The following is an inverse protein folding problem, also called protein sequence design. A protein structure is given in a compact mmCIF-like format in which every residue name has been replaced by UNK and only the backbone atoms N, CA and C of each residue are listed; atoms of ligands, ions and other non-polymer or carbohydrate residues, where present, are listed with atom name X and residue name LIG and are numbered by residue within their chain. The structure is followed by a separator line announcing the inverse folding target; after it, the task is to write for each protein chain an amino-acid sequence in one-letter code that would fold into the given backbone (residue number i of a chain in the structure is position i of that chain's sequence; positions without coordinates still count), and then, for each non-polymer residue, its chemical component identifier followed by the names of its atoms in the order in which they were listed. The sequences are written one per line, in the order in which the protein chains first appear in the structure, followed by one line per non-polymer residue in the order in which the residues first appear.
data_IF_169152847294
#
_entry.id   IF_169152847294
#
_cell.length_a   1.000
_cell.length_b   1.000
_cell.length_c   1.000
_cell.angle_alpha   90.00
_cell.angle_beta   90.00
_cell.angle_gamma   90.00
#
_symmetry.space_group_name_H-M   'P 1'
#
loop_
_entity.id
_entity.type
_entity.pdbx_description
1 polymer ?
#
# COMPACT_ATOMS: atom_id res chain seq x y z
N UNK A 1 -11.33 0.96 -20.01
CA UNK A 1 -10.68 0.32 -19.54
C UNK A 1 -11.06 -0.96 -18.62
N UNK A 2 -10.78 -1.76 -18.69
CA UNK A 2 -10.92 -2.82 -17.56
C UNK A 2 -10.26 -2.56 -15.65
N UNK A 3 -11.10 -2.17 -15.07
CA UNK A 3 -11.03 -1.72 -13.52
C UNK A 3 -9.84 -2.82 -13.15
N UNK A 4 -10.07 -4.06 -13.09
CA UNK A 4 -9.14 -5.44 -12.74
C UNK A 4 -7.65 -4.68 -13.73
N UNK A 5 -7.70 -4.46 -14.83
CA UNK A 5 -6.32 -4.22 -15.37
C UNK A 5 -5.19 -3.31 -14.57
N UNK A 6 -6.25 -1.94 -13.99
CA UNK A 6 -5.75 -1.48 -13.41
C UNK A 6 -5.37 -1.30 -11.85
N UNK A 7 -6.27 -2.15 -11.36
CA UNK A 7 -5.93 -2.74 -10.05
C UNK A 7 -4.65 -3.81 -10.29
N UNK A 8 -4.91 -4.89 -11.07
CA UNK A 8 -3.66 -5.64 -11.43
C UNK A 8 -2.37 -4.87 -11.89
N UNK A 9 -2.34 -4.09 -12.67
CA UNK A 9 -0.79 -2.93 -12.41
C UNK A 9 -0.74 -2.48 -11.06
N UNK A 10 -1.52 -1.69 -10.67
CA UNK A 10 -0.93 -1.18 -9.19
C UNK A 10 -0.33 -2.26 -8.34
N UNK A 11 -1.10 -3.64 -8.61
CA UNK A 11 -0.51 -4.68 -7.63
C UNK A 11 0.42 -5.32 -8.04
N UNK A 12 0.79 -5.42 -9.09
CA UNK A 12 2.59 -5.42 -10.02
C UNK A 12 3.60 -5.23 -9.73
N UNK A 13 3.12 -3.13 -8.85
CA UNK A 13 4.54 -2.88 -8.49
C UNK A 13 4.54 -2.96 -6.95
N UNK A 14 5.57 -1.89 -6.56
CA UNK A 14 5.70 -2.06 -5.21
C UNK A 14 4.75 -0.97 -4.01
N UNK A 15 4.05 -0.14 -5.21
CA UNK A 15 2.61 0.68 -4.36
C UNK A 15 2.25 1.33 -5.81
N UNK A 16 1.28 2.12 -5.13
CA UNK A 16 0.23 2.85 -6.35
C UNK A 16 0.04 4.03 -5.53
N UNK A 17 -0.38 5.58 -6.13
CA UNK A 17 -0.80 6.08 -5.39
C UNK A 17 -2.00 7.10 -6.71
N UNK A 18 -3.14 7.26 -6.27
CA UNK A 18 -3.62 7.99 -6.59
C UNK A 18 -3.57 9.53 -7.70
N UNK A 19 -3.94 10.05 -9.02
CA UNK A 19 -3.72 11.67 -9.37
C UNK A 19 -5.48 11.69 -9.13
N UNK A 20 -5.04 13.40 -8.48
CA UNK A 20 -6.58 13.78 -7.98
C UNK A 20 -7.79 14.24 -9.04
N UNK A 21 -6.81 13.90 -10.31
CA UNK A 21 -7.51 14.69 -11.95
C UNK A 21 -7.64 13.49 -12.79
N UNK A 22 -7.94 12.30 -12.03
CA UNK A 22 -8.05 11.01 -12.61
C UNK A 22 -7.62 10.83 -13.81
N UNK A 23 -6.27 11.65 -14.06
CA UNK A 23 -5.74 11.76 -14.93
C UNK A 23 -3.89 10.16 -15.27
N UNK A 24 -4.89 8.78 -14.51
CA UNK A 24 -3.58 7.62 -14.33
C UNK A 24 -3.25 7.88 -12.51
N UNK A 25 -2.11 7.08 -12.61
CA UNK A 25 -1.86 6.60 -11.31
C UNK A 25 -0.18 6.78 -11.32
N UNK A 26 0.39 7.01 -10.02
CA UNK A 26 1.66 6.83 -9.97
C UNK A 26 2.15 5.43 -9.30
N UNK A 27 2.90 4.79 -9.86
CA UNK A 27 3.29 3.46 -9.73
C UNK A 27 4.85 3.26 -9.32
N UNK A 28 4.55 2.70 -8.22
CA UNK A 28 5.83 2.27 -7.33
C UNK A 28 7.15 1.48 -7.62
N UNK A 29 8.01 1.63 -7.73
CA UNK A 29 9.21 0.51 -8.31
C UNK A 29 10.43 1.09 -7.44
N UNK A 30 10.77 -0.41 -6.83
CA UNK A 30 11.47 -0.62 -5.44
C UNK A 30 12.54 -1.51 -6.11
N UNK A 31 14.03 -1.45 -7.65
CA UNK A 31 14.36 -2.34 -8.06
C UNK A 31 15.86 -2.07 -7.55
N UNK A 32 16.78 -2.53 -8.18
CA UNK A 32 18.16 -2.52 -8.26
C UNK A 32 18.99 -1.63 -6.96
N UNK A 33 18.46 -1.30 -5.83
CA UNK A 33 18.72 -0.45 -5.07
C UNK A 33 17.89 1.02 -5.32
N UNK A 34 16.90 0.99 -6.28
CA UNK A 34 16.53 2.39 -6.62
C UNK A 34 14.96 2.12 -6.10
N UNK A 35 14.35 3.71 -5.97
CA UNK A 35 13.04 3.55 -5.36
C UNK A 35 13.01 5.33 -7.16
N UNK A 36 11.60 4.34 -7.50
CA UNK A 36 11.47 5.22 -8.54
C UNK A 36 9.79 5.70 -8.57
N UNK A 37 9.48 6.40 -8.76
CA UNK A 37 7.53 7.39 -9.05
C UNK A 37 7.78 7.05 -10.45
N UNK A 38 6.82 6.41 -11.29
CA UNK A 38 6.29 6.47 -12.47
C UNK A 38 4.81 6.91 -12.91
N UNK A 39 4.67 7.76 -13.63
CA UNK A 39 3.56 8.40 -14.20
C UNK A 39 2.65 7.45 -15.37
N UNK A 40 1.45 6.79 -14.97
CA UNK A 40 1.01 5.45 -15.87
C UNK A 40 -0.16 6.64 -16.33
N UNK A 41 -0.69 6.93 -17.18
CA UNK A 41 -1.88 7.47 -17.73
C UNK A 41 -3.12 6.42 -18.51
N UNK A 42 -2.54 4.90 -18.20
CA UNK A 42 -3.77 4.13 -18.66
C UNK A 42 -3.29 3.36 -20.16
N UNK A 43 -2.31 3.87 -20.72
CA UNK A 43 -1.52 3.23 -22.07
C UNK A 43 -0.41 3.20 -21.97
N UNK A 44 0.50 4.74 -21.24
CA UNK A 44 1.90 4.64 -21.30
C UNK A 44 2.11 5.28 -20.22
N UNK A 45 3.38 4.72 -20.03
CA UNK A 45 4.28 5.55 -18.64
C UNK A 45 4.89 7.52 -19.31
N UNK A 46 4.20 8.32 -18.72
CA UNK A 46 4.57 9.85 -19.50
C UNK A 46 5.84 10.65 -18.39
N UNK A 47 5.74 10.30 -16.89
CA UNK A 47 6.87 10.52 -15.86
C UNK A 47 7.72 9.59 -15.52
N UNK A 48 8.93 9.96 -14.78
CA UNK A 48 9.39 8.89 -13.95
C UNK A 48 10.23 10.15 -13.22
N UNK A 49 10.08 9.46 -11.97
CA UNK A 49 11.15 10.45 -10.92
C UNK A 49 11.94 9.32 -9.81
N UNK A 50 13.18 9.17 -9.65
CA UNK A 50 14.24 8.90 -9.17
C UNK A 50 14.19 9.72 -7.51
N UNK A 51 13.44 8.88 -6.60
CA UNK A 51 13.68 9.81 -5.04
C UNK A 51 14.88 9.02 -4.19
N UNK A 52 15.15 7.80 -4.87
CA UNK A 52 16.50 7.41 -4.05
C UNK A 52 17.39 6.13 -5.01
N UNK A 53 18.55 5.90 -4.37
CA UNK A 53 19.55 5.03 -4.63
C UNK A 53 19.90 4.26 -3.43
N UNK A 54 18.95 4.18 -2.71
CA UNK A 54 19.21 3.44 -1.61
C UNK A 54 17.94 2.80 -1.04
N UNK A 55 16.82 2.46 -1.62
CA UNK A 55 15.74 1.53 -1.14
C UNK A 55 16.43 -0.33 -1.45
N UNK A 56 15.64 -1.00 -0.43
CA UNK A 56 15.21 -2.40 -0.77
C UNK A 56 14.59 -2.97 -1.92
N UNK A 57 15.99 -3.54 -2.65
CA UNK A 57 14.81 -4.22 -3.52
C UNK A 57 13.62 -5.06 -3.00
N UNK A 58 12.88 -5.06 -3.81
CA UNK A 58 11.33 -5.48 -4.05
C UNK A 58 10.38 -5.48 -2.99
N UNK A 59 10.77 -4.38 -2.09
CA UNK A 59 10.12 -3.73 -0.74
C UNK A 59 9.08 -2.54 -1.12
N UNK A 60 7.90 -2.88 -0.32
CA UNK A 60 6.83 -1.88 -0.54
C UNK A 60 6.79 -0.64 -0.30
N UNK A 61 6.93 0.54 -1.20
CA UNK A 61 6.88 1.91 -1.31
C UNK A 61 5.34 2.61 -1.20
N UNK A 62 5.06 3.65 -0.69
CA UNK A 62 4.31 4.74 -0.80
C UNK A 62 4.33 5.88 -1.31
N UNK A 63 3.33 6.64 -1.64
CA UNK A 63 3.28 7.87 -2.03
C UNK A 63 2.24 8.74 -1.68
N UNK A 64 2.42 9.91 -1.15
CA UNK A 64 1.50 10.94 -0.76
C UNK A 64 1.11 12.21 -1.52
N UNK A 65 0.13 12.38 -2.21
CA UNK A 65 0.36 13.66 -2.98
C UNK A 65 0.71 14.85 -1.85
N UNK A 66 1.06 16.23 -2.35
CA UNK A 66 0.33 16.93 -2.06
C UNK A 66 -1.13 17.59 -2.18
N UNK A 67 -1.92 17.92 -1.10
CA UNK A 67 -3.16 18.41 -0.92
C UNK A 67 -3.24 19.68 0.17
N UNK A 68 -4.58 20.39 -0.32
CA UNK A 68 -5.04 21.04 1.06
C UNK A 68 -5.08 20.80 2.73
N UNK A 69 -3.36 21.42 3.42
CA UNK A 69 -3.08 20.63 4.58
C UNK A 69 -1.62 20.06 4.50
N UNK A 70 -1.55 19.16 3.32
CA UNK A 70 -0.03 18.64 3.03
C UNK A 70 0.31 19.48 1.69
N UNK A 71 1.05 20.37 1.84
CA UNK A 71 1.56 21.51 0.45
C UNK A 71 3.09 20.66 -0.16
N UNK A 72 3.63 19.71 0.20
CA UNK A 72 4.17 18.91 -0.43
C UNK A 72 4.07 17.10 -0.43
N UNK A 73 4.48 16.69 -1.83
CA UNK A 73 4.23 15.39 -1.57
C UNK A 73 5.20 14.65 -0.63
N UNK A 74 4.79 13.55 -0.26
CA UNK A 74 6.24 12.33 0.31
C UNK A 74 6.28 11.14 0.01
N UNK A 75 7.21 10.70 -0.45
CA UNK A 75 7.93 9.52 -0.96
C UNK A 75 8.36 8.55 0.07
N UNK A 76 7.65 7.32 0.54
CA UNK A 76 7.68 6.75 1.94
C UNK A 76 8.54 4.71 1.03
N UNK A 77 9.76 4.78 1.59
CA UNK A 77 10.44 3.74 0.97
C UNK A 77 11.58 2.44 2.65
N UNK A 78 11.13 0.90 2.24
CA UNK A 78 11.89 0.54 3.55
C UNK A 78 13.48 0.96 2.52
N UNK A 79 14.76 1.50 3.04
CA UNK A 79 16.27 1.25 2.94
C UNK A 79 16.89 0.31 2.44
N UNK A 80 18.26 0.11 2.38
CA UNK A 80 18.94 -1.05 1.81
C UNK A 80 19.21 -1.55 2.98
N UNK A 81 19.23 -0.66 4.04
CA UNK A 81 20.21 -0.83 5.53
C UNK A 81 18.53 -1.37 6.39
N UNK A 82 17.53 -2.09 5.42
CA UNK A 82 16.20 -2.56 5.74
C UNK A 82 15.77 -1.66 7.16
N UNK A 83 15.54 -0.20 6.87
CA UNK A 83 14.86 1.10 7.96
C UNK A 83 13.85 1.72 7.08
N UNK A 84 12.61 2.36 7.75
CA UNK A 84 11.89 3.20 6.86
C UNK A 84 12.89 4.53 6.59
N UNK A 85 12.79 5.17 5.41
CA UNK A 85 12.77 6.42 5.14
C UNK A 85 11.50 6.72 4.38
N UNK A 86 11.51 8.21 4.61
CA UNK A 86 10.87 9.53 4.39
C UNK A 86 11.29 10.46 3.44
N UNK A 87 11.23 10.62 1.91
CA UNK A 87 11.14 11.95 1.67
C UNK A 87 10.30 12.75 0.99
N UNK A 88 10.35 14.04 1.12
CA UNK A 88 9.96 15.30 1.12
C UNK A 88 10.14 16.33 -0.39
N UNK A 89 9.70 16.33 -1.44
CA UNK A 89 10.10 16.94 -2.49
C UNK A 89 10.24 18.27 -2.22
N UNK A 90 11.85 18.89 -2.64
CA UNK A 90 11.70 20.24 -2.67
C UNK A 90 11.62 20.59 -3.96
N UNK A 91 10.83 21.78 -3.80
CA UNK A 91 10.24 22.55 -5.03
C UNK A 91 11.98 23.14 -5.62
N UNK A 92 12.07 23.80 -4.69
CA UNK A 92 13.25 24.98 -5.21
C UNK A 92 14.80 23.88 -6.13
N UNK A 93 14.84 23.39 -5.33
CA UNK A 93 15.72 22.62 -6.54
C UNK A 93 15.38 21.37 -7.21
N UNK A 94 14.11 21.01 -7.29
CA UNK A 94 13.50 19.75 -8.05
C UNK A 94 14.11 18.34 -7.47
N UNK A 95 14.46 18.29 -6.46
CA UNK A 95 14.85 17.10 -6.06
C UNK A 95 14.04 16.12 -4.95
N UNK A 96 14.24 15.06 -4.49
CA UNK A 96 13.87 14.86 -3.44
C UNK A 96 14.85 14.53 -2.35
N UNK A 97 14.43 15.14 -0.80
CA UNK A 97 15.43 15.53 0.01
C UNK A 97 14.73 14.35 1.22
N UNK A 98 15.05 14.00 1.63
CA UNK A 98 15.17 13.21 2.98
C UNK A 98 14.67 13.62 4.47
N UNK A 99 13.32 13.24 5.00
CA UNK A 99 12.91 13.61 6.32
C UNK A 99 13.67 13.28 7.60
N UNK A 100 15.32 14.04 8.17
CA UNK A 100 16.10 13.73 9.35
C UNK A 100 15.73 13.72 10.16
N UNK A 101 13.97 13.98 10.35
CA UNK A 101 13.58 14.46 11.61
C UNK A 101 12.52 12.73 12.13
N UNK A 102 12.40 12.30 10.64
CA UNK A 102 11.73 10.48 10.92
C UNK A 102 13.15 9.92 12.08
N UNK A 103 12.08 9.14 13.12
CA UNK A 103 12.77 8.47 14.03
C UNK A 103 13.43 7.55 12.98
N UNK A 104 14.76 6.74 13.55
CA UNK A 104 15.61 5.55 13.24
C UNK A 104 14.59 4.11 13.50
N UNK A 105 14.02 3.80 12.43
CA UNK A 105 12.63 2.56 12.26
C UNK A 105 13.14 1.07 11.48
N UNK A 106 13.61 0.62 12.54
CA UNK A 106 13.92 -0.68 12.14
C UNK A 106 12.71 -1.60 11.41
N UNK A 107 13.17 -2.29 10.06
CA UNK A 107 11.63 -3.00 9.55
C UNK A 107 12.47 -4.30 9.74
N UNK A 108 11.74 -5.61 9.62
CA UNK A 108 11.71 -6.89 9.52
C UNK A 108 12.50 -7.34 8.15
N UNK A 109 13.61 -7.84 8.30
CA UNK A 109 13.76 -8.99 6.34
C UNK A 109 12.92 -8.69 5.37
N UNK A 110 11.88 -9.84 5.95
CA UNK A 110 10.84 -9.24 4.58
C UNK A 110 9.69 -8.26 5.26
N UNK A 111 9.32 -7.55 5.50
CA UNK A 111 8.43 -6.56 6.33
C UNK A 111 8.38 -5.85 5.41
N UNK A 112 7.08 -5.43 5.06
CA UNK A 112 6.31 -4.45 4.49
C UNK A 112 6.31 -3.38 4.76
N UNK A 113 5.99 -2.17 4.19
CA UNK A 113 5.17 -0.86 4.48
C UNK A 113 3.99 -0.65 3.63
N UNK A 114 3.04 0.41 4.27
CA UNK A 114 2.17 1.22 3.23
C UNK A 114 1.86 2.97 4.47
N UNK A 115 1.48 3.53 3.42
CA UNK A 115 1.53 4.56 4.43
C UNK A 115 0.06 5.18 3.51
N UNK A 116 -0.68 6.22 4.42
CA UNK A 116 -1.83 7.47 3.85
C UNK A 116 -1.78 8.39 4.24
N UNK A 117 -2.63 9.11 3.71
CA UNK A 117 -2.85 10.47 4.51
C UNK A 117 -4.35 10.54 4.61
N UNK A 118 -4.79 10.60 5.98
CA UNK A 118 -5.87 10.57 6.49
C UNK A 118 -6.24 11.54 7.36
N UNK A 119 -6.91 12.32 7.77
CA UNK A 119 -7.83 13.39 8.78
C UNK A 119 -6.75 14.25 9.21
N UNK A 120 -5.80 14.87 8.05
CA UNK A 120 -4.67 15.59 7.76
C UNK A 120 -3.36 15.19 8.81
N UNK A 121 -3.14 14.18 8.84
CA UNK A 121 -1.97 13.36 9.61
C UNK A 121 -1.56 12.31 8.85
N UNK A 122 -0.13 12.23 8.80
CA UNK A 122 0.06 10.89 7.76
C UNK A 122 0.49 10.00 8.59
N UNK A 123 0.07 8.81 8.15
CA UNK A 123 0.07 7.61 8.70
C UNK A 123 1.39 6.56 8.02
N UNK A 124 1.94 5.74 8.65
CA UNK A 124 2.98 5.02 7.98
C UNK A 124 2.24 3.36 8.93
N UNK A 125 2.02 2.47 8.08
CA UNK A 125 2.07 1.23 9.21
C UNK A 125 3.27 0.51 8.40
N UNK A 126 4.24 -0.19 9.33
CA UNK A 126 5.06 -1.10 8.61
C UNK A 126 5.52 -2.58 10.02
N UNK A 127 5.88 -3.64 9.30
CA UNK A 127 6.21 -4.58 9.93
C UNK A 127 7.47 -4.61 10.95
N UNK A 128 7.78 -4.15 11.87
CA UNK A 128 8.79 -3.98 12.86
C UNK A 128 9.82 -5.41 13.06
N UNK A 129 11.14 -5.31 13.21
CA UNK A 129 12.28 -6.45 13.49
C UNK A 129 11.77 -7.68 14.07
N UNK A 130 10.76 -7.52 15.42
CA UNK A 130 10.24 -8.78 16.07
C UNK A 130 8.71 -9.28 14.90
N UNK A 131 8.48 -8.69 14.24
CA UNK A 131 7.65 -9.10 13.47
C UNK A 131 5.66 -8.68 14.24
N UNK A 132 6.02 -7.76 14.86
CA UNK A 132 4.98 -7.00 15.34
C UNK A 132 4.67 -5.43 14.58
N UNK A 133 3.67 -5.01 14.19
CA UNK A 133 3.22 -3.78 12.83
C UNK A 133 3.09 -2.79 14.21
N UNK A 134 4.24 -1.54 13.40
CA UNK A 134 4.35 -0.68 14.20
C UNK A 134 3.61 0.24 13.30
N UNK A 135 3.06 1.11 14.18
CA UNK A 135 2.17 2.48 13.11
C UNK A 135 3.01 4.05 13.79
N UNK A 136 3.43 4.39 12.71
CA UNK A 136 3.72 6.41 12.86
C UNK A 136 2.76 7.30 12.36
N UNK A 137 2.79 8.24 12.84
CA UNK A 137 2.02 9.60 12.71
C UNK A 137 2.73 10.65 12.67
N UNK A 138 1.99 11.27 11.49
CA UNK A 138 2.69 12.82 11.65
C UNK A 138 1.61 13.81 11.65
N UNK A 139 0.92 14.89 12.02
CA UNK A 139 0.25 15.60 11.59
C UNK A 139 0.84 16.65 10.10
N UNK A 140 0.07 17.28 9.63
CA UNK A 140 0.17 17.76 8.43
C UNK A 140 0.33 19.05 8.34
N UNK A 141 0.16 19.75 9.92
CA UNK A 141 0.11 21.28 10.04
C UNK A 141 1.80 21.46 10.73
N UNK A 142 2.35 20.27 11.28
CA UNK A 142 4.02 19.93 11.39
C UNK A 142 3.73 19.57 13.38
N UNK A 143 4.79 19.36 13.61
CA UNK A 143 4.82 18.20 14.65
C UNK A 143 6.02 17.43 14.65
N UNK A 144 6.65 16.55 15.93
CA UNK A 144 7.05 15.67 15.84
C UNK A 144 6.30 13.78 15.30
N UNK A 145 6.95 13.27 14.87
CA UNK A 145 6.73 11.94 14.52
C UNK A 145 6.33 10.84 15.85
N UNK A 146 5.44 10.69 16.05
CA UNK A 146 4.95 9.92 17.16
C UNK A 146 4.83 8.16 16.43
N UNK A 147 5.41 7.52 17.19
CA UNK A 147 5.62 6.09 16.94
C UNK A 147 4.80 4.99 18.17
N UNK A 148 4.50 4.21 17.41
CA UNK A 148 3.31 3.28 18.70
C UNK A 148 3.35 1.78 18.21
N UNK A 149 3.26 0.59 18.66
CA UNK A 149 2.96 -0.50 18.38
C UNK A 149 1.63 -0.63 18.25
N UNK A 150 1.20 -1.37 17.09
CA UNK A 150 -0.05 -1.29 17.23
C UNK A 150 -0.61 -2.88 17.83
N UNK A 151 -0.74 -2.95 19.01
CA UNK A 151 -0.70 -3.95 20.19
C UNK A 151 -2.50 -4.99 20.18
N UNK A 152 -3.30 -4.61 19.39
CA UNK A 152 -4.43 -5.52 18.93
C UNK A 152 -4.01 -6.03 17.94
N UNK A 153 -3.06 -6.08 17.01
CA UNK A 153 -2.75 -6.97 16.12
C UNK A 153 -2.36 -8.20 16.34
N UNK A 154 -3.20 -8.98 16.09
CA UNK A 154 -2.83 -10.85 16.41
C UNK A 154 -1.59 -11.50 15.59
N UNK A 155 -0.53 -11.88 16.17
CA UNK A 155 0.29 -12.23 15.35
C UNK A 155 0.45 -12.20 13.69
N UNK A 156 1.00 -10.78 13.35
CA UNK A 156 0.93 -10.50 12.23
C UNK A 156 1.89 -11.68 11.41
N UNK A 157 1.58 -12.10 10.08
CA UNK A 157 2.81 -12.87 9.51
C UNK A 157 4.06 -12.28 9.02
N UNK A 158 5.41 -12.84 9.40
CA UNK A 158 6.41 -12.39 8.62
C UNK A 158 5.85 -12.18 6.98
N UNK A 159 6.52 -10.66 6.74
CA UNK A 159 6.56 -9.95 5.44
C UNK A 159 5.07 -10.36 5.09
N UNK A 160 4.02 -9.88 5.81
CA UNK A 160 2.65 -9.78 5.61
C UNK A 160 2.36 -8.43 4.64
N UNK A 161 1.47 -8.53 3.35
CA UNK A 161 0.80 -7.54 2.73
C UNK A 161 0.54 -6.60 3.07
N UNK A 162 1.01 -5.53 3.49
CA UNK A 162 -0.13 -4.38 4.51
C UNK A 162 -0.82 -3.61 3.45
N UNK A 163 -1.79 -2.98 3.77
CA UNK A 163 -2.42 -1.98 3.18
C UNK A 163 -3.54 -0.97 4.22
N UNK A 164 -3.47 0.36 4.18
CA UNK A 164 -4.83 0.83 4.66
C UNK A 164 -6.06 0.97 3.02
N UNK A 165 -7.20 1.45 4.31
CA UNK A 165 -9.08 1.06 3.47
C UNK A 165 -8.92 2.42 2.57
N UNK A 166 -8.99 1.96 1.31
CA UNK A 166 -9.47 3.23 0.26
C UNK A 166 -11.34 3.12 0.10
N UNK A 167 -11.66 4.68 -0.07
CA UNK A 167 -11.16 5.94 -0.35
C UNK A 167 -11.04 6.28 0.72
N UNK A 168 -11.49 5.92 2.31
CA UNK A 168 -11.49 7.06 3.13
C UNK A 168 -10.68 7.09 4.37
N UNK A 169 -9.26 6.11 4.02
CA UNK A 169 -8.33 5.70 4.69
C UNK A 169 -8.84 5.35 5.92
N UNK A 170 -7.64 4.90 7.41
CA UNK A 170 -8.11 4.56 8.76
C UNK A 170 -7.73 3.08 8.90
N UNK A 171 -8.50 2.34 8.74
CA UNK A 171 -8.02 0.74 8.43
C UNK A 171 -7.11 0.14 7.96
N UNK A 172 -6.32 -0.48 8.98
CA UNK A 172 -5.58 -0.99 8.51
C UNK A 172 -5.13 -2.57 8.33
N UNK A 173 -5.23 -2.94 6.85
CA UNK A 173 -4.91 -4.81 6.64
C UNK A 173 -3.74 -5.19 6.51
N UNK A 174 -4.01 -6.69 6.74
CA UNK A 174 -2.44 -7.37 7.05
C UNK A 174 -2.98 -8.98 7.40
N UNK A 175 -2.62 -9.95 6.65
CA UNK A 175 -2.53 -11.22 7.25
C UNK A 175 -2.12 -11.68 8.50
N UNK A 176 -2.63 -12.67 9.18
CA UNK A 176 -2.50 -12.49 10.66
C UNK A 176 -2.05 -14.34 10.11
N UNK A 177 -0.63 -15.04 10.79
CA UNK A 177 -0.46 -15.89 11.12
C UNK A 177 -1.01 -17.08 11.81
N UNK A 178 -2.00 -16.32 12.64
CA UNK A 178 -2.88 -17.42 13.62
C UNK A 178 -3.75 -18.20 12.50
N UNK A 179 -4.34 -17.90 11.39
CA UNK A 179 -5.45 -17.99 11.09
C UNK A 179 -5.54 -18.08 9.00
N UNK A 180 -4.43 -17.28 8.44
CA UNK A 180 -3.86 -17.00 7.41
C UNK A 180 -5.15 -16.73 6.81
N UNK A 181 -5.83 -15.71 7.66
CA UNK A 181 -6.79 -14.35 6.78
C UNK A 181 -6.25 -13.25 6.78
N UNK A 182 -6.94 -12.21 6.03
CA UNK A 182 -6.89 -11.09 5.87
C UNK A 182 -7.62 -10.37 7.03
N UNK A 183 -6.85 -9.96 8.04
CA UNK A 183 -7.20 -8.74 9.15
C UNK A 183 -7.65 -7.50 8.76
N UNK A 184 -8.05 -6.78 9.70
CA UNK A 184 -8.38 -5.19 9.79
C UNK A 184 -8.05 -4.96 11.34
N UNK A 185 -7.23 -3.57 11.44
CA UNK A 185 -7.60 -2.93 12.72
C UNK A 185 -7.79 -1.38 12.38
N UNK A 186 -9.00 -1.33 13.08
CA UNK A 186 -9.90 -0.14 13.08
C UNK A 186 -9.69 0.89 13.57
N UNK A 187 -9.12 2.16 14.05
CA UNK A 187 -9.38 3.21 15.05
C UNK A 187 -10.73 3.65 15.19
N UNK A 188 -11.42 3.25 16.82
CA UNK A 188 -13.17 3.50 16.69
C UNK A 188 -12.84 3.80 18.11
N UNK A 189 -12.77 3.18 19.19
CA UNK A 189 -12.43 4.25 20.18
C UNK A 189 -10.70 3.51 20.96
N UNK A 190 -9.87 3.29 19.84
CA UNK A 190 -8.67 2.11 20.17
C UNK A 190 -8.43 1.13 18.79
N UNK A 191 -7.66 0.99 18.69
CA UNK A 191 -7.25 0.18 17.63
C UNK A 191 -7.82 -1.22 18.10
N UNK A 192 -8.64 -1.86 17.48
CA UNK A 192 -9.48 -3.37 17.32
C UNK A 192 -9.04 -4.32 16.03
N UNK A 193 -9.11 -5.08 16.58
CA UNK A 193 -8.78 -6.40 15.74
C UNK A 193 -9.60 -6.96 14.78
N UNK A 194 -9.69 -7.26 14.01
CA UNK A 194 -10.96 -8.09 12.94
C UNK A 194 -10.63 -8.42 11.57
N UNK A 195 -11.74 -9.56 11.58
CA UNK A 195 -11.48 -10.55 10.41
C UNK A 195 -12.08 -9.76 9.65
N UNK A 196 -11.94 -9.48 8.23
CA UNK A 196 -12.23 -9.39 6.85
C UNK A 196 -12.76 -10.31 5.71
N UNK A 197 -12.11 -11.08 5.88
CA UNK A 197 -12.62 -12.59 4.89
C UNK A 197 -11.89 -14.02 5.80
N UNK A 198 -13.11 -14.90 6.12
CA UNK A 198 -12.80 -16.19 6.62
C UNK A 198 -12.12 -16.71 4.91
N UNK A 199 -11.32 -16.31 4.53
CA UNK A 199 -10.31 -17.05 3.54
C UNK A 199 -9.37 -17.08 3.53
N UNK A 200 -8.65 -18.29 3.62
CA UNK A 200 -7.02 -18.52 3.81
C UNK A 200 -6.44 -18.20 2.98
N UNK A 201 -5.26 -17.27 2.67
CA UNK A 201 -3.80 -16.83 1.59
C UNK A 201 -2.98 -17.54 2.15
N UNK A 202 -2.74 -17.69 0.75
CA UNK A 202 -0.74 -18.08 0.83
C UNK A 202 -0.34 -16.46 1.02
N UNK A 203 1.01 -16.39 1.19
CA UNK A 203 1.67 -15.65 1.47
C UNK A 203 1.43 -14.44 0.45
N UNK A 204 1.35 -13.05 0.65
CA UNK A 204 0.77 -12.16 -0.58
C UNK A 204 2.02 -11.23 -0.88
N UNK A 205 2.18 -10.99 -2.01
CA UNK A 205 3.09 -9.52 -2.84
C UNK A 205 2.79 -8.37 -2.52
N UNK A 206 1.14 -7.98 -2.33
CA UNK A 206 0.56 -7.13 -2.71
C UNK A 206 -0.61 -7.16 -2.07
N UNK A 207 -1.48 -6.32 -1.38
CA UNK A 207 -2.77 -6.30 -0.95
C UNK A 207 -3.61 -4.95 -1.07
N UNK A 208 -4.72 -4.95 -1.87
CA UNK A 208 -5.57 -4.06 -1.39
C UNK A 208 -6.52 -4.52 -1.55
N UNK A 209 -7.43 -3.11 -0.48
CA UNK A 209 -8.68 -2.95 -0.15
C UNK A 209 -9.38 -2.51 -0.34
N UNK A 210 -10.35 -2.66 -1.02
CA UNK A 210 -11.83 -1.06 -1.41
C UNK A 210 -12.57 -1.57 -0.32
N UNK A 211 -13.06 -0.49 0.73
CA UNK A 211 -14.14 0.03 1.26
C UNK A 211 -15.26 0.59 0.69
N UNK A 212 -16.85 0.22 0.81
CA UNK A 212 -17.70 0.43 0.59
C UNK A 212 -18.03 1.57 1.18
N UNK A 213 -18.83 2.88 1.28
CA UNK A 213 -19.26 3.45 2.00
C UNK A 213 -19.85 3.10 3.47
N UNK A 214 -20.56 1.49 2.82
CA UNK A 214 -20.85 1.04 3.83
C UNK A 214 -19.57 0.31 4.51
N UNK A 215 -19.35 0.53 6.11
CA UNK A 215 -18.28 0.04 6.90
C UNK A 215 -18.57 -1.18 6.94
N UNK A 216 -19.41 -2.11 6.56
CA UNK A 216 -19.27 -3.59 6.74
C UNK A 216 -18.92 -4.31 5.31
N UNK A 217 -19.02 -3.44 4.35
CA UNK A 217 -18.55 -4.52 2.77
C UNK A 217 -17.02 -3.69 2.15
N UNK A 218 -16.09 -4.79 2.40
CA UNK A 218 -15.10 -4.59 2.07
C UNK A 218 -14.44 -5.65 0.52
N UNK A 219 -13.99 -5.30 -0.90
CA UNK A 219 -13.83 -6.19 -1.66
C UNK A 219 -11.98 -5.59 -1.34
N UNK A 220 -11.68 -7.02 -1.43
CA UNK A 220 -9.75 -7.19 -1.30
C UNK A 220 -9.41 -7.83 -2.79
N UNK A 221 -8.09 -7.56 -2.93
CA UNK A 221 -7.56 -7.67 -4.04
C UNK A 221 -6.29 -8.01 -3.67
N UNK A 222 -6.04 -9.16 -4.00
CA UNK A 222 -4.02 -9.55 -3.78
C UNK A 222 -3.43 -9.92 -5.10
N UNK A 223 -2.11 -10.20 -5.13
CA UNK A 223 -1.05 -10.84 -5.71
C UNK A 223 -0.28 -11.44 -4.91
N UNK A 224 -0.44 -12.70 -5.38
CA UNK A 224 0.54 -13.67 -5.22
C UNK A 224 2.05 -13.81 -5.23
N UNK A 225 2.95 -14.96 -4.80
CA UNK A 225 3.82 -15.21 -5.37
C UNK A 225 4.55 -15.60 -5.96
N UNK A 226 3.16 -16.35 -7.02
CA UNK A 226 3.12 -17.21 -8.32
C UNK A 226 2.78 -15.65 -8.99
N UNK A 227 2.40 -15.03 -8.74
CA UNK A 227 2.03 -13.69 -10.06
C UNK A 227 0.74 -13.95 -10.26
N UNK A 228 -0.48 -14.55 -9.43
CA UNK A 228 -1.70 -14.90 -9.78
C UNK A 228 -2.48 -13.41 -8.91
N UNK A 229 -3.64 -12.72 -9.23
CA UNK A 229 -4.61 -12.23 -9.10
C UNK A 229 -5.89 -12.66 -8.62
N UNK A 230 -5.49 -12.85 -6.90
CA UNK A 230 -7.07 -13.12 -5.89
C UNK A 230 -7.80 -11.83 -5.92
N UNK A 231 -9.20 -11.99 -5.89
CA UNK A 231 -9.73 -11.16 -5.50
C UNK A 231 -10.86 -12.58 -4.30
N UNK A 232 -10.61 -11.76 -2.81
CA UNK A 232 -10.96 -11.70 -2.02
C UNK A 232 -12.04 -11.48 -1.52
N UNK A 233 -13.84 -11.59 -1.69
CA UNK A 233 -14.89 -11.22 -1.19
C UNK A 233 -14.89 -11.40 0.83
N UNK A 234 -15.30 -10.11 0.92
CA UNK A 234 -16.13 -10.11 2.19
C UNK A 234 -16.70 -11.85 2.79
N UNK A 235 -17.65 -12.38 2.07
CA UNK A 235 -18.07 -13.40 2.42
C UNK A 235 -17.85 -14.07 1.10
N UNK A 236 -17.79 -15.19 1.07
CA UNK A 236 -17.43 -16.78 0.21
C UNK A 236 -16.07 -17.33 -0.04
N UNK A 237 -16.11 -17.98 -1.04
CA UNK A 237 -14.48 -18.41 -1.46
C UNK A 237 -13.44 -17.46 -1.82
N UNK A 238 -12.38 -17.72 -2.10
CA UNK A 238 -11.46 -16.31 -2.69
C UNK A 238 -11.54 -16.93 -4.21
N UNK A 239 -11.26 -16.41 -5.00
CA UNK A 239 -10.99 -16.53 -7.04
C UNK A 239 -9.56 -16.30 -7.23
N UNK A 240 -8.89 -16.74 -8.36
CA UNK A 240 -8.27 -16.34 -9.24
C UNK A 240 -8.88 -15.31 -10.14
N UNK A 241 -8.58 -14.26 -10.58
CA UNK A 241 -9.35 -13.94 -11.37
C UNK A 241 -8.11 -13.56 -12.94
N UNK A 242 -7.16 -14.24 -12.69
CA UNK A 242 -6.14 -13.57 -13.66
C UNK A 242 -4.63 -14.05 -13.15
N UNK A 243 -3.92 -13.65 -14.01
CA UNK A 243 -2.46 -13.49 -13.55
C UNK A 243 -1.87 -12.28 -14.49
N UNK A 244 -0.54 -12.14 -13.43
CA UNK A 244 0.38 -10.78 -14.01
C UNK A 244 1.68 -10.91 -14.83
N UNK A 245 2.33 -10.79 -16.21
CA UNK A 245 2.86 -10.84 -17.02
C UNK A 245 4.12 -9.98 -16.09
N UNK A 246 5.32 -10.72 -16.15
CA UNK A 246 6.53 -9.65 -15.95
C UNK A 246 6.66 -8.32 -16.46
N UNK A 247 5.80 -8.03 -17.76
CA UNK A 247 5.94 -6.49 -18.05
C UNK A 247 4.80 -6.11 -17.12
N UNK A 248 4.25 -6.20 -16.25
CA UNK A 248 2.91 -5.55 -15.51
C UNK A 248 1.42 -5.84 -16.32
N UNK A 249 1.50 -6.30 -17.10
CA UNK A 249 0.39 -6.83 -18.21
C UNK A 249 -0.31 -8.34 -17.85
N UNK A 250 -1.82 -7.66 -17.32
CA UNK A 250 -2.67 -8.65 -16.97
C UNK A 250 -3.37 -9.60 -17.72
N UNK A 251 -3.50 -10.54 -17.64
CA UNK A 251 -4.21 -11.85 -18.46
C UNK A 251 -5.10 -12.72 -17.47
N UNK A 252 -6.50 -12.38 -18.37
CA UNK A 252 -7.74 -12.83 -16.95
C UNK A 252 -7.91 -14.55 -17.16
N UNK A 253 -8.35 -14.86 -16.53
CA UNK A 253 -8.48 -16.60 -16.28
C UNK A 253 -9.46 -16.71 -16.97
N UNK A 254 -10.54 -15.53 -16.66
CA UNK A 254 -11.91 -16.05 -17.87
C UNK A 254 -12.22 -15.23 -19.06
N UNK A 255 -13.19 -15.31 -20.11
CA UNK A 255 -13.33 -14.43 -21.30
C UNK A 255 -14.23 -13.64 -20.92
N UNK A 256 -14.87 -13.96 -19.58
CA UNK A 256 -15.98 -12.62 -19.07
C UNK A 256 -15.12 -11.56 -18.94
N UNK A 257 -15.46 -10.42 -19.31
CA UNK A 257 -14.61 -9.47 -18.42
C UNK A 257 -15.46 -8.74 -17.16
N UNK A 258 -14.39 -9.01 -15.87
CA UNK A 258 -15.12 -8.80 -14.85
C UNK A 258 -15.14 -7.58 -14.48
N UNK A 259 -16.51 -6.90 -14.31
CA UNK A 259 -17.38 -5.74 -14.52
C UNK A 259 -17.92 -5.64 -13.16
N UNK A 260 -17.08 -4.39 -12.33
CA UNK A 260 -17.12 -4.21 -10.92
C UNK A 260 -17.30 -2.91 -11.09
N UNK A 261 -18.91 -2.35 -10.67
CA UNK A 261 -19.11 -1.30 -10.30
C UNK A 261 -18.77 -0.42 -9.14
N UNK A 262 -17.38 -0.23 -8.87
CA UNK A 262 -16.92 0.29 -7.60
C UNK A 262 -16.67 1.45 -9.03
N UNK A 263 -17.14 2.68 -7.98
CA UNK A 263 -16.36 4.11 -8.58
C UNK A 263 -14.95 4.27 -7.76
N UNK A 264 -14.18 3.40 -8.47
CA UNK A 264 -12.73 2.97 -7.86
C UNK A 264 -11.93 4.77 -7.83
N UNK A 265 -12.28 5.60 -8.01
CA UNK A 265 -11.39 7.09 -7.73
C UNK A 265 -10.11 6.33 -6.74
N UNK A 266 -9.71 5.27 -7.18
CA UNK A 266 -8.27 4.90 -6.85
C UNK A 266 -7.68 5.61 -5.62
N UNK A 267 -6.87 4.01 -4.82
CA UNK A 267 -5.38 3.74 -4.13
C UNK A 267 -4.98 2.96 -4.14
N UNK A 268 -3.73 2.64 -4.12
CA UNK A 268 -3.00 1.31 -3.58
C UNK A 268 -1.53 1.29 -2.89
N UNK A 269 -1.99 2.01 -1.49
CA UNK A 269 -0.62 2.47 -0.87
C UNK A 269 -0.20 1.61 -0.21
#
# INVERSE_FOLDING_TARGET
MSQMKDIARGLAANGAAARRDNDGYYLLFTDSGRFVVKHWTGGAFSDEQLVTTSARPGSTAAYIHARAGNPRPLAICVSSASHVAVFQFDEEEEEWTQDDTFPDLAVHPSGKLAAVLWEECVHIVCQGTSGELVHVTKPTSGGAWAVAPLQAAIQPRPGTALCFSHPDGGDIFYISAADDYVHHICETTGWVDGVVAQAQVEPLKQLFVASSEKKDFFEAYALTQDDAVLHIPSGGEKTVTGRVNQDGSYVSATKAEWSININIGCVIA
#
